data_IF_186676725607
#
_entry.id   IF_186676725607
#
_cell.length_a   1.000
_cell.length_b   1.000
_cell.length_c   1.000
_cell.angle_alpha   90.00
_cell.angle_beta   90.00
_cell.angle_gamma   90.00
#
_symmetry.space_group_name_H-M   'P 1'
#
loop_
_entity.id
_entity.type
_entity.pdbx_description
1 polymer ?
#
# COMPACT_ATOMS: atom_id res chain seq x y z
N UNK A 1 -21.20 64.38 5.73
CA UNK A 1 -22.44 63.63 6.54
C UNK A 1 -22.04 62.51 7.75
N UNK A 2 -21.30 63.59 8.96
CA UNK A 2 -21.60 63.39 10.02
C UNK A 2 -21.35 61.69 10.78
N UNK A 3 -20.65 62.35 11.32
CA UNK A 3 -20.41 61.75 13.08
C UNK A 3 -21.26 60.53 13.57
N UNK A 4 -20.55 60.16 14.67
CA UNK A 4 -19.35 59.96 15.60
C UNK A 4 -19.74 59.08 16.60
N UNK A 5 -18.67 58.32 17.14
CA UNK A 5 -18.81 57.79 18.27
C UNK A 5 -19.06 58.67 19.92
N UNK A 6 -19.54 57.91 20.93
CA UNK A 6 -19.03 58.39 22.31
C UNK A 6 -20.85 57.78 23.11
N UNK A 7 -20.39 57.05 24.12
CA UNK A 7 -21.29 56.95 25.61
C UNK A 7 -21.01 57.97 26.44
N UNK A 8 -21.66 58.47 27.58
CA UNK A 8 -21.70 57.21 28.68
C UNK A 8 -23.21 57.27 29.28
N UNK A 9 -23.01 56.48 30.57
CA UNK A 9 -24.43 56.63 31.51
C UNK A 9 -24.68 57.76 32.12
N UNK A 10 -25.82 57.20 32.84
CA UNK A 10 -25.49 57.64 33.93
C UNK A 10 -26.67 56.22 34.90
N UNK A 11 -26.34 56.13 36.17
CA UNK A 11 -26.56 55.62 37.92
C UNK A 11 -27.73 56.05 38.29
N UNK A 12 -28.56 54.94 38.89
CA UNK A 12 -29.25 55.04 40.22
C UNK A 12 -29.58 54.40 40.74
N UNK A 13 -29.04 53.37 41.95
CA UNK A 13 -30.00 53.09 42.98
C UNK A 13 -30.87 51.86 43.09
N UNK A 14 -31.50 51.35 43.94
CA UNK A 14 -30.08 50.06 45.49
C UNK A 14 -31.63 49.31 46.22
N UNK A 15 -31.51 48.07 46.40
CA UNK A 15 -32.24 47.59 47.44
C UNK A 15 -33.88 47.98 47.56
N UNK A 16 -34.84 46.69 48.69
CA UNK A 16 -34.75 45.62 49.28
C UNK A 16 -35.64 44.77 49.54
N UNK A 17 -35.58 43.32 49.66
CA UNK A 17 -36.71 42.76 50.27
C UNK A 17 -38.28 42.81 51.07
N UNK A 18 -39.24 42.40 50.46
CA UNK A 18 -39.64 41.34 52.09
C UNK A 18 -41.11 41.12 51.93
N UNK A 19 -41.95 40.40 51.91
CA UNK A 19 -43.32 39.94 52.64
C UNK A 19 -44.27 40.17 51.75
N UNK A 20 -45.50 39.34 52.13
CA UNK A 20 -46.22 38.65 52.64
C UNK A 20 -47.48 38.10 51.77
N UNK A 21 -48.28 36.80 52.71
CA UNK A 21 -49.63 36.07 52.10
C UNK A 21 -49.78 36.17 50.33
N UNK A 22 -50.21 35.24 50.03
CA UNK A 22 -50.87 34.20 50.49
C UNK A 22 -52.60 33.97 50.28
N UNK A 23 -53.31 33.63 48.65
CA UNK A 23 -54.27 32.94 48.21
C UNK A 23 -54.38 31.97 47.95
N UNK A 24 -54.84 30.13 48.13
CA UNK A 24 -55.27 29.80 47.37
C UNK A 24 -56.62 29.36 46.09
N UNK A 25 -56.06 28.55 45.10
CA UNK A 25 -57.25 27.85 44.31
C UNK A 25 -57.05 26.65 43.73
N UNK A 26 -57.18 25.73 44.17
CA UNK A 26 -57.00 24.15 43.84
C UNK A 26 -57.10 24.37 42.09
N UNK A 27 -56.28 23.03 41.41
CA UNK A 27 -57.67 21.91 40.63
C UNK A 27 -56.10 20.60 40.41
N UNK A 28 -56.76 19.31 40.82
CA UNK A 28 -56.09 18.06 40.72
C UNK A 28 -55.08 17.65 40.15
N UNK A 29 -54.31 16.53 40.49
CA UNK A 29 -53.87 15.99 40.47
C UNK A 29 -53.98 14.35 40.04
N UNK A 30 -53.35 13.79 39.17
CA UNK A 30 -53.54 12.47 39.13
C UNK A 30 -52.17 11.53 39.58
N UNK A 31 -52.57 10.44 40.59
CA UNK A 31 -51.12 9.97 40.38
C UNK A 31 -50.07 9.59 39.81
N UNK A 32 -48.69 9.97 40.60
CA UNK A 32 -47.59 9.26 39.48
C UNK A 32 -47.60 7.86 39.66
N UNK A 33 -47.36 7.02 38.35
CA UNK A 33 -47.19 5.39 38.13
C UNK A 33 -45.76 5.83 38.30
N UNK A 34 -44.89 5.05 39.30
CA UNK A 34 -43.52 5.17 39.55
C UNK A 34 -43.52 3.59 39.13
N UNK A 35 -43.18 3.92 37.42
CA UNK A 35 -42.71 3.43 36.56
C UNK A 35 -40.61 2.86 36.91
N UNK A 36 -40.46 2.13 38.07
CA UNK A 36 -38.58 1.82 38.13
C UNK A 36 -38.83 1.25 36.68
N UNK A 37 -38.13 2.22 36.08
CA UNK A 37 -37.34 1.77 34.67
C UNK A 37 -36.14 0.59 35.21
N UNK A 38 -36.12 -1.00 34.71
CA UNK A 38 -34.98 -1.59 34.37
C UNK A 38 -33.90 -0.64 34.40
N UNK A 39 -33.05 -0.90 34.81
CA UNK A 39 -31.29 -0.77 33.53
C UNK A 39 -31.65 -1.15 33.01
N UNK A 40 -31.76 -0.81 31.41
CA UNK A 40 -31.44 -1.41 30.07
C UNK A 40 -29.95 -1.72 30.63
N UNK A 41 -29.75 -3.24 30.73
CA UNK A 41 -28.28 -3.98 30.62
C UNK A 41 -28.19 -3.63 29.09
N UNK A 42 -27.30 -2.85 28.72
CA UNK A 42 -26.98 -3.28 27.34
C UNK A 42 -26.42 -4.19 27.18
N UNK A 43 -26.79 -5.27 26.69
CA UNK A 43 -25.85 -6.17 26.12
C UNK A 43 -25.05 -5.85 25.52
N UNK A 44 -23.57 -6.04 25.91
CA UNK A 44 -22.28 -5.62 25.60
C UNK A 44 -22.34 -6.92 24.12
N UNK A 45 -22.36 -5.88 22.89
CA UNK A 45 -21.79 -7.14 21.84
C UNK A 45 -20.61 -7.89 22.30
N UNK A 46 -20.82 -9.10 21.83
CA UNK A 46 -19.43 -10.17 21.99
C UNK A 46 -18.19 -9.65 22.12
N UNK A 47 -18.08 -7.94 21.54
CA UNK A 47 -16.95 -7.55 20.50
C UNK A 47 -16.66 -6.24 20.69
N UNK A 48 -17.14 -6.09 22.33
CA UNK A 48 -16.88 -4.43 22.68
C UNK A 48 -15.70 -4.46 23.98
N UNK A 49 -15.01 -3.82 23.36
CA UNK A 49 -13.35 -3.91 24.26
C UNK A 49 -13.69 -2.83 25.04
N UNK A 50 -12.81 -2.81 26.35
CA UNK A 50 -12.79 -1.95 27.22
C UNK A 50 -12.14 -0.42 27.09
N UNK A 51 -12.53 0.44 27.80
CA UNK A 51 -12.36 1.51 27.25
C UNK A 51 -10.47 1.60 27.77
N UNK A 52 -9.77 1.02 28.94
CA UNK A 52 -8.52 0.95 29.29
C UNK A 52 -7.75 0.12 28.15
N UNK A 53 -8.74 -1.19 27.52
CA UNK A 53 -7.85 -1.83 26.55
C UNK A 53 -7.97 -1.15 25.10
N UNK A 54 -9.09 -0.04 24.93
CA UNK A 54 -8.98 0.50 23.73
C UNK A 54 -8.10 1.36 23.51
N UNK A 55 -7.34 1.89 25.07
CA UNK A 55 -6.54 3.66 25.47
C UNK A 55 -5.38 2.26 24.93
N UNK A 56 -5.00 1.01 25.30
CA UNK A 56 -3.73 0.42 25.34
C UNK A 56 -3.41 0.15 23.96
N UNK A 57 -4.41 -0.14 22.78
CA UNK A 57 -4.52 -0.18 21.78
C UNK A 57 -4.11 0.67 20.42
N UNK A 58 -4.62 2.03 20.92
CA UNK A 58 -4.98 3.56 20.36
C UNK A 58 -3.34 3.71 20.03
N UNK A 59 -2.50 4.20 19.04
CA UNK A 59 -1.41 4.90 19.12
C UNK A 59 -1.59 6.59 19.32
N UNK A 60 -0.86 7.41 19.99
CA UNK A 60 -0.76 8.18 20.88
C UNK A 60 -0.34 9.47 19.70
N UNK A 61 -0.70 10.98 19.81
CA UNK A 61 -0.12 11.34 18.52
C UNK A 61 1.34 11.76 18.60
N UNK A 62 1.78 11.53 19.55
CA UNK A 62 3.35 11.78 19.61
C UNK A 62 3.88 10.62 19.21
N UNK A 63 3.52 9.34 18.75
CA UNK A 63 4.09 8.02 18.47
C UNK A 63 3.89 8.68 16.90
N UNK A 64 2.73 9.14 16.03
CA UNK A 64 2.56 9.56 14.98
C UNK A 64 3.11 10.58 15.14
N UNK A 65 3.70 11.80 15.86
CA UNK A 65 4.40 12.63 15.33
C UNK A 65 3.77 14.10 15.04
N UNK A 66 2.26 13.86 15.13
CA UNK A 66 0.97 14.55 15.49
C UNK A 66 0.53 15.87 16.25
N UNK A 67 0.05 17.30 15.71
CA UNK A 67 -0.15 18.11 17.06
C UNK A 67 -1.37 18.65 16.76
N UNK A 68 -1.76 18.86 17.97
CA UNK A 68 -3.07 19.47 17.50
C UNK A 68 -3.42 20.98 16.40
N UNK A 69 -4.64 20.67 15.59
CA UNK A 69 -4.55 21.15 14.43
C UNK A 69 -3.79 20.82 13.15
N UNK A 70 -3.28 19.87 13.08
CA UNK A 70 -2.61 19.29 12.29
C UNK A 70 -3.54 18.82 11.18
N UNK A 71 -3.37 18.67 9.62
CA UNK A 71 -4.33 18.29 8.53
C UNK A 71 -3.62 17.37 8.35
N UNK A 72 -4.52 16.20 8.12
CA UNK A 72 -4.54 15.01 8.09
C UNK A 72 -5.37 14.48 7.03
N UNK A 73 -4.80 14.49 5.35
CA UNK A 73 -5.51 13.36 4.70
C UNK A 73 -5.98 11.82 4.73
N UNK A 74 -6.43 11.26 4.58
CA UNK A 74 -6.86 9.62 5.13
C UNK A 74 -6.87 9.32 3.53
N UNK A 75 -6.02 8.74 3.00
CA UNK A 75 -5.87 7.84 1.65
C UNK A 75 -6.97 6.43 1.72
N UNK A 76 -8.03 6.16 1.08
CA UNK A 76 -9.00 5.09 1.60
C UNK A 76 -9.30 4.02 0.49
N UNK A 77 -9.03 3.05 0.52
CA UNK A 77 -9.11 2.17 0.02
C UNK A 77 -10.42 1.14 -0.60
N UNK A 78 -11.43 1.01 0.45
CA UNK A 78 -12.47 0.66 0.94
C UNK A 78 -12.13 -0.05 1.84
N UNK A 79 -11.24 -0.74 2.39
CA UNK A 79 -10.56 -2.04 2.94
C UNK A 79 -10.66 -1.59 4.58
N UNK A 80 -10.73 -2.67 4.94
CA UNK A 80 -10.95 -2.68 6.84
C UNK A 80 -9.29 -1.43 7.31
N UNK A 81 -8.29 -2.22 6.57
CA UNK A 81 -7.27 -1.03 7.01
C UNK A 81 -7.63 0.18 7.03
N UNK A 82 -7.25 0.86 6.17
CA UNK A 82 -8.09 1.96 5.70
C UNK A 82 -9.24 2.68 6.40
N UNK A 83 -10.19 1.77 6.84
CA UNK A 83 -11.30 2.59 7.49
C UNK A 83 -11.10 2.43 9.34
N UNK A 84 -10.33 1.70 9.92
CA UNK A 84 -9.81 1.64 10.95
C UNK A 84 -8.63 2.85 11.18
N UNK A 85 -7.96 3.13 9.91
CA UNK A 85 -6.76 3.87 10.38
C UNK A 85 -8.04 5.64 10.27
N UNK A 86 -8.93 5.91 9.24
CA UNK A 86 -9.70 6.88 9.68
C UNK A 86 -10.64 6.82 10.82
N UNK A 87 -10.79 6.04 11.70
CA UNK A 87 -11.63 5.99 13.08
C UNK A 87 -10.42 6.07 14.27
N UNK A 88 -9.51 5.60 14.30
CA UNK A 88 -8.06 5.70 15.12
C UNK A 88 -7.93 7.15 15.09
N UNK A 89 -7.72 7.93 13.72
CA UNK A 89 -7.31 9.56 13.40
C UNK A 89 -8.15 10.19 14.14
N UNK A 90 -9.55 9.91 13.95
CA UNK A 90 -10.80 10.85 14.60
C UNK A 90 -10.87 10.77 16.09
N UNK A 91 -10.09 10.09 16.56
CA UNK A 91 -9.90 10.28 17.68
C UNK A 91 -9.12 11.56 18.13
N UNK A 92 -8.22 12.11 17.52
CA UNK A 92 -7.96 13.19 17.71
C UNK A 92 -7.97 14.37 17.49
N UNK A 93 -7.85 15.66 17.72
CA UNK A 93 -8.00 17.31 17.73
C UNK A 93 -7.26 17.38 16.59
N UNK A 94 -7.31 16.72 15.67
CA UNK A 94 -6.93 17.09 14.25
C UNK A 94 -8.06 17.55 13.06
N UNK A 95 -7.50 17.90 11.85
CA UNK A 95 -8.22 17.83 10.58
C UNK A 95 -8.22 17.03 10.10
N UNK A 96 -9.16 16.34 9.71
CA UNK A 96 -9.53 15.02 8.63
C UNK A 96 -10.02 15.37 7.47
N UNK A 97 -9.35 15.24 6.32
CA UNK A 97 -10.09 14.61 4.99
C UNK A 97 -10.11 13.37 4.64
N UNK A 98 -10.81 13.34 3.78
CA UNK A 98 -10.78 11.26 2.96
C UNK A 98 -10.62 11.56 1.69
N UNK A 99 -9.54 10.56 1.03
CA UNK A 99 -9.66 10.75 -0.58
C UNK A 99 -9.20 9.48 -0.90
N UNK A 100 -10.09 8.81 -1.90
CA UNK A 100 -10.07 7.88 -2.62
C UNK A 100 -9.57 8.11 -3.92
N UNK A 101 -8.62 7.05 -4.21
CA UNK A 101 -7.80 7.19 -5.74
C UNK A 101 -8.80 6.18 -6.78
N UNK A 102 -8.94 6.82 -7.81
CA UNK A 102 -8.81 5.63 -8.75
C UNK A 102 -7.74 5.44 -9.79
N UNK A 103 -7.12 4.60 -9.71
CA UNK A 103 -5.36 4.37 -10.42
C UNK A 103 -5.93 3.62 -11.72
N UNK A 104 -7.08 2.89 -11.63
CA UNK A 104 -7.18 1.66 -13.23
C UNK A 104 -9.06 2.08 -13.31
N UNK A 105 -9.26 1.99 -14.76
CA UNK A 105 -10.23 2.01 -15.31
C UNK A 105 -10.42 1.51 -16.79
N UNK A 106 -10.81 -0.23 -16.22
CA UNK A 106 -11.27 -1.19 -17.47
C UNK A 106 -11.84 -0.77 -18.81
N UNK A 107 -12.36 0.26 -18.69
CA UNK A 107 -13.16 0.88 -19.88
C UNK A 107 -12.30 1.70 -20.84
N UNK A 108 -11.62 3.03 -19.86
CA UNK A 108 -10.48 3.27 -20.38
C UNK A 108 -9.02 2.78 -20.98
N UNK A 109 -8.92 1.65 -20.44
CA UNK A 109 -7.15 0.27 -20.52
C UNK A 109 -8.05 -0.15 -21.41
N UNK A 110 -8.83 -0.62 -22.12
CA UNK A 110 -9.32 -1.85 -22.81
C UNK A 110 -9.95 -1.57 -24.03
N UNK A 111 -10.09 0.21 -24.21
CA UNK A 111 -10.30 0.92 -25.29
C UNK A 111 -9.14 0.49 -26.41
N UNK A 112 -9.29 0.16 -27.94
CA UNK A 112 -7.88 0.14 -28.32
C UNK A 112 -7.39 1.43 -29.22
N UNK A 113 -6.32 1.91 -29.17
CA UNK A 113 -5.99 3.02 -29.52
C UNK A 113 -6.78 3.46 -31.21
N UNK A 114 -7.25 4.31 -30.99
CA UNK A 114 -8.41 5.15 -32.11
C UNK A 114 -7.62 4.55 -33.75
N UNK A 115 -7.57 4.33 -34.39
CA UNK A 115 -7.14 4.22 -35.67
C UNK A 115 -6.77 5.39 -36.18
N UNK A 116 -6.08 6.20 -36.72
CA UNK A 116 -6.17 7.30 -37.10
C UNK A 116 -6.81 7.24 -38.57
N UNK A 117 -8.08 7.66 -38.19
CA UNK A 117 -9.15 8.23 -39.44
C UNK A 117 -9.69 10.16 -38.75
N UNK A 118 -9.65 10.90 -40.11
CA UNK A 118 -9.75 12.35 -39.23
C UNK A 118 -11.71 12.13 -38.76
N UNK A 119 -12.25 13.26 -37.76
CA UNK A 119 -13.19 13.54 -37.59
C UNK A 119 -14.33 13.62 -38.51
N UNK A 120 -15.06 13.23 -39.53
CA UNK A 120 -16.27 13.36 -39.89
C UNK A 120 -17.16 14.05 -38.92
N UNK A 121 -17.79 15.88 -39.07
CA UNK A 121 -18.70 16.09 -37.98
C UNK A 121 -20.22 15.43 -38.66
N UNK A 122 -20.98 15.53 -37.93
CA UNK A 122 -22.38 15.67 -37.99
C UNK A 122 -23.18 15.36 -36.40
N UNK A 123 -23.74 15.84 -35.47
CA UNK A 123 -25.43 15.63 -34.67
C UNK A 123 -24.83 14.66 -33.65
N UNK A 124 -25.27 14.96 -32.80
CA UNK A 124 -26.21 14.34 -31.55
C UNK A 124 -27.67 14.11 -32.10
N UNK A 125 -28.14 12.90 -31.66
CA UNK A 125 -29.01 12.59 -30.99
C UNK A 125 -29.51 11.31 -30.63
N UNK A 126 -29.71 11.08 -29.64
CA UNK A 126 -30.18 9.47 -28.89
C UNK A 126 -31.24 9.73 -29.44
N UNK A 127 -31.47 8.06 -29.73
CA UNK A 127 -32.65 7.59 -30.60
C UNK A 127 -32.42 5.97 -29.28
N UNK A 128 -33.85 5.88 -28.78
CA UNK A 128 -34.11 4.73 -28.04
C UNK A 128 -34.75 3.71 -29.40
N UNK A 129 -33.99 2.49 -29.41
CA UNK A 129 -34.25 1.30 -30.47
C UNK A 129 -33.54 -0.13 -29.86
N UNK A 130 -34.81 -0.83 -29.49
CA UNK A 130 -34.70 -2.03 -29.11
C UNK A 130 -33.97 -2.94 -30.08
N UNK A 131 -33.22 -4.34 -30.24
CA UNK A 131 -33.31 -5.21 -30.41
C UNK A 131 -31.60 -5.89 -29.61
N UNK A 132 -32.12 -7.29 -28.99
CA UNK A 132 -31.48 -8.63 -28.54
C UNK A 132 -30.26 -8.43 -28.11
N UNK A 133 -30.62 -8.77 -26.10
CA UNK A 133 -29.70 -9.66 -25.86
C UNK A 133 -28.45 -10.38 -26.27
N UNK A 134 -27.31 -9.55 -26.07
CA UNK A 134 -25.92 -10.07 -25.23
C UNK A 134 -25.69 -9.18 -24.26
N UNK A 135 -26.31 -9.15 -23.35
CA UNK A 135 -25.61 -8.24 -21.74
C UNK A 135 -24.30 -9.32 -22.03
N UNK A 136 -22.94 -8.81 -22.06
CA UNK A 136 -22.18 -9.14 -21.36
C UNK A 136 -21.85 -8.50 -20.10
N UNK A 137 -22.51 -9.26 -19.00
CA UNK A 137 -22.22 -9.15 -17.53
C UNK A 137 -20.77 -8.74 -17.62
N UNK A 138 -20.58 -7.63 -17.60
CA UNK A 138 -19.50 -6.57 -17.17
C UNK A 138 -20.09 -6.45 -15.62
N UNK A 139 -18.71 -7.37 -14.54
CA UNK A 139 -19.20 -7.15 -13.37
C UNK A 139 -19.34 -5.40 -12.85
N UNK A 140 -19.71 -5.30 -11.91
CA UNK A 140 -19.62 -3.79 -11.76
C UNK A 140 -18.25 -3.19 -11.18
N UNK A 141 -18.11 -1.99 -11.85
CA UNK A 141 -16.80 -1.48 -11.45
C UNK A 141 -15.79 -1.63 -10.32
N UNK A 142 -14.99 -2.20 -10.21
CA UNK A 142 -14.76 -2.99 -8.23
C UNK A 142 -14.13 -1.69 -7.67
N UNK A 143 -13.81 -0.57 -8.71
CA UNK A 143 -13.66 0.77 -7.71
C UNK A 143 -14.97 1.18 -7.46
N UNK A 144 -15.98 1.88 -7.95
CA UNK A 144 -17.05 1.80 -7.92
C UNK A 144 -17.82 1.37 -6.29
N UNK A 145 -17.58 -0.22 -6.29
CA UNK A 145 -17.95 -0.49 -4.87
C UNK A 145 -16.95 -0.15 -4.08
N UNK A 146 -15.58 -0.07 -4.15
CA UNK A 146 -14.63 0.42 -3.39
C UNK A 146 -14.72 1.87 -2.62
N UNK A 147 -15.39 2.77 -3.73
CA UNK A 147 -15.73 3.83 -3.09
C UNK A 147 -17.20 4.24 -2.37
N UNK A 148 -17.70 3.39 -2.81
CA UNK A 148 -19.09 3.40 -1.98
C UNK A 148 -19.03 2.82 -0.51
N UNK A 149 -18.00 2.47 -0.54
CA UNK A 149 -17.61 1.33 0.54
C UNK A 149 -16.77 2.63 1.74
N UNK A 150 -15.92 3.19 1.01
CA UNK A 150 -15.40 4.74 1.30
C UNK A 150 -16.70 5.47 2.10
N UNK A 151 -17.73 5.48 1.35
CA UNK A 151 -18.51 7.06 1.49
C UNK A 151 -19.06 6.40 2.96
N UNK A 152 -19.46 5.19 2.85
CA UNK A 152 -20.01 4.56 3.92
C UNK A 152 -19.40 4.75 4.87
N UNK A 153 -18.18 4.98 5.04
CA UNK A 153 -16.89 4.31 6.62
C UNK A 153 -17.36 5.87 7.28
N UNK A 154 -16.54 6.72 5.44
CA UNK A 154 -16.58 8.19 6.37
C UNK A 154 -17.82 8.94 6.70
N UNK A 155 -19.05 8.61 6.08
CA UNK A 155 -20.23 9.24 6.93
C UNK A 155 -20.48 8.48 8.45
N UNK A 156 -20.14 7.33 8.61
CA UNK A 156 -20.61 6.65 9.36
C UNK A 156 -20.02 7.01 10.67
N UNK A 157 -17.95 7.62 10.07
CA UNK A 157 -17.10 8.23 11.20
C UNK A 157 -17.49 9.80 11.55
N UNK A 158 -18.47 10.32 10.93
CA UNK A 158 -18.85 11.61 10.74
C UNK A 158 -17.97 12.77 9.81
N UNK A 159 -17.52 12.16 8.97
CA UNK A 159 -16.55 13.42 8.25
C UNK A 159 -17.38 13.90 7.25
N UNK A 160 -17.22 15.12 7.30
CA UNK A 160 -18.04 16.19 6.15
C UNK A 160 -18.19 15.83 4.71
N UNK A 161 -19.43 15.94 4.33
CA UNK A 161 -18.92 15.55 2.77
C UNK A 161 -18.43 15.75 1.71
N UNK A 162 -18.32 17.44 1.90
CA UNK A 162 -17.15 18.33 1.20
C UNK A 162 -15.47 17.64 1.18
N UNK A 163 -15.58 16.98 2.59
CA UNK A 163 -14.47 16.56 2.94
C UNK A 163 -14.00 15.33 2.56
N UNK A 164 -14.55 14.87 1.40
CA UNK A 164 -14.55 13.22 0.90
C UNK A 164 -14.70 13.63 -0.37
N UNK A 165 -12.91 13.59 -0.91
CA UNK A 165 -12.86 13.07 -2.71
C UNK A 165 -12.11 11.75 -3.18
N UNK A 166 -13.19 11.98 -4.55
CA UNK A 166 -12.29 10.79 -5.25
C UNK A 166 -11.24 11.72 -6.14
N UNK A 167 -10.12 11.12 -6.20
CA UNK A 167 -8.95 11.63 -6.93
C UNK A 167 -8.77 10.54 -8.33
N UNK A 168 -8.63 10.77 -9.48
CA UNK A 168 -8.44 10.11 -10.62
C UNK A 168 -6.83 10.19 -10.69
N UNK A 169 -6.38 8.71 -10.83
CA UNK A 169 -4.55 8.68 -11.05
C UNK A 169 -4.21 8.16 -12.05
N UNK A 170 -5.30 7.45 -12.84
CA UNK A 170 -5.32 5.98 -13.51
C UNK A 170 -3.83 6.76 -15.25
N UNK A 171 -3.67 7.94 -15.20
CA UNK A 171 -2.86 8.38 -16.43
C UNK A 171 -1.46 8.24 -15.55
N UNK A 172 -1.35 8.53 -14.34
CA UNK A 172 -0.07 8.68 -13.71
C UNK A 172 0.25 7.51 -13.28
N UNK A 173 -0.68 6.08 -13.21
CA UNK A 173 -0.55 4.97 -12.91
C UNK A 173 0.09 4.37 -14.10
N UNK A 174 -0.71 4.52 -15.39
CA UNK A 174 -0.17 3.87 -16.88
C UNK A 174 1.29 4.52 -16.78
N UNK A 175 1.32 5.82 -16.59
CA UNK A 175 2.70 6.09 -17.37
C UNK A 175 3.90 5.64 -16.89
N UNK A 176 4.23 5.81 -14.97
CA UNK A 176 4.70 5.82 -13.99
C UNK A 176 5.17 3.92 -13.37
N UNK A 177 3.88 3.24 -13.81
CA UNK A 177 3.74 2.01 -12.86
C UNK A 177 3.66 0.85 -14.17
N UNK A 178 2.68 1.24 -14.81
CA UNK A 178 2.21 -0.11 -15.74
C UNK A 178 3.22 -0.18 -16.90
N UNK A 179 3.14 0.88 -17.77
CA UNK A 179 3.91 0.68 -18.91
C UNK A 179 5.34 0.42 -18.44
N UNK A 180 6.33 0.90 -17.88
CA UNK A 180 7.69 0.53 -17.20
C UNK A 180 7.64 -0.96 -16.89
N UNK A 181 6.14 -1.48 -15.93
CA UNK A 181 6.78 -2.80 -15.45
C UNK A 181 5.97 -4.19 -16.51
N UNK A 182 5.63 -3.43 -17.56
CA UNK A 182 5.39 -4.24 -18.94
C UNK A 182 6.62 -4.40 -19.86
N UNK A 183 7.18 -2.68 -20.03
CA UNK A 183 8.79 -2.91 -20.61
C UNK A 183 9.56 -4.40 -19.71
N UNK A 184 9.66 -4.28 -18.11
CA UNK A 184 10.12 -5.53 -17.74
C UNK A 184 10.17 -6.48 -17.99
N UNK A 185 8.40 -7.13 -17.77
CA UNK A 185 7.79 -8.07 -18.29
C UNK A 185 8.65 -8.80 -19.88
N UNK A 186 8.94 -7.68 -20.49
CA UNK A 186 8.87 -7.81 -22.35
C UNK A 186 10.32 -8.72 -22.33
N UNK A 187 11.18 -7.66 -21.38
CA UNK A 187 12.88 -8.47 -21.44
C UNK A 187 12.75 -9.55 -20.25
N UNK A 188 12.25 -10.02 -20.34
CA UNK A 188 11.44 -11.55 -19.22
C UNK A 188 11.91 -11.45 -17.61
N UNK A 189 12.13 -10.10 -17.28
CA UNK A 189 12.29 -9.97 -16.01
C UNK A 189 10.97 -9.97 -14.88
N UNK A 190 11.07 -9.68 -13.96
CA UNK A 190 10.06 -10.10 -13.47
C UNK A 190 9.92 -8.66 -12.18
N UNK A 191 8.93 -7.73 -12.57
CA UNK A 191 8.74 -6.70 -11.77
C UNK A 191 8.16 -6.79 -10.63
N UNK A 192 8.14 -5.62 -9.71
CA UNK A 192 7.35 -5.13 -8.41
C UNK A 192 6.53 -3.68 -8.46
N UNK A 193 5.28 -3.87 -9.43
CA UNK A 193 4.38 -3.07 -9.22
C UNK A 193 3.79 -2.18 -8.63
N UNK A 194 4.16 -2.84 -7.24
CA UNK A 194 3.35 -2.34 -5.83
C UNK A 194 4.27 -1.76 -5.15
N UNK A 195 5.90 -1.58 -5.40
CA UNK A 195 6.65 -0.67 -5.13
C UNK A 195 6.43 0.71 -5.81
N UNK A 196 6.37 0.52 -6.87
CA UNK A 196 6.73 1.70 -7.60
C UNK A 196 5.25 2.65 -7.42
N UNK A 197 3.85 1.71 -7.48
CA UNK A 197 2.91 2.79 -7.16
C UNK A 197 2.89 3.65 -5.43
N UNK A 198 3.40 3.00 -4.94
CA UNK A 198 3.49 3.23 -3.43
C UNK A 198 4.19 4.48 -3.41
N UNK A 199 5.68 4.51 -4.29
CA UNK A 199 7.07 5.69 -4.34
C UNK A 199 5.96 6.75 -5.89
N UNK A 200 5.16 6.36 -6.80
CA UNK A 200 4.97 7.40 -7.79
C UNK A 200 3.34 7.70 -7.23
N UNK A 201 2.75 7.09 -6.88
CA UNK A 201 1.11 7.19 -6.96
C UNK A 201 0.80 7.75 -5.43
N UNK A 202 0.89 6.59 -4.39
CA UNK A 202 0.39 6.83 -3.22
C UNK A 202 0.85 8.32 -2.60
N UNK A 203 2.34 7.94 -2.41
CA UNK A 203 3.44 9.08 -2.12
C UNK A 203 3.95 10.24 -2.78
N UNK A 204 3.17 9.51 -4.26
CA UNK A 204 3.48 10.41 -5.39
C UNK A 204 2.77 11.52 -5.83
N UNK A 205 2.20 11.31 -6.79
CA UNK A 205 1.17 11.97 -7.51
C UNK A 205 -0.31 12.23 -6.54
N UNK A 206 -0.24 11.54 -5.82
CA UNK A 206 -1.80 11.95 -4.73
C UNK A 206 -1.21 12.62 -3.80
N UNK A 207 0.47 12.74 -3.20
CA UNK A 207 0.88 13.98 -2.45
C UNK A 207 0.75 15.48 -2.94
N UNK A 208 0.73 15.31 -3.88
CA UNK A 208 1.14 16.30 -5.13
C UNK A 208 -0.60 17.06 -5.16
N UNK A 209 -1.43 16.19 -5.07
CA UNK A 209 -2.78 17.02 -5.17
C UNK A 209 -3.00 17.82 -3.96
N UNK A 210 -2.21 17.32 -2.74
CA UNK A 210 -2.82 17.08 -1.59
C UNK A 210 -2.58 18.77 -1.22
N UNK A 211 -2.72 19.63 -0.49
CA UNK A 211 -2.74 21.30 -0.34
C UNK A 211 -1.01 20.99 0.87
N UNK A 212 -0.65 21.89 -0.25
CA UNK A 212 0.94 22.07 0.05
C UNK A 212 0.66 23.38 1.84
N UNK A 213 0.73 22.69 2.36
CA UNK A 213 0.34 23.32 3.38
C UNK A 213 1.37 23.26 4.53
N UNK A 214 1.40 23.80 5.62
CA UNK A 214 2.78 23.18 6.82
C UNK A 214 1.79 22.30 7.39
N UNK A 215 2.25 21.47 7.73
CA UNK A 215 2.71 19.96 8.63
C UNK A 215 0.85 19.19 8.06
N UNK A 216 0.41 19.26 6.89
CA UNK A 216 -0.51 18.72 5.96
C UNK A 216 0.36 17.08 5.54
N UNK A 217 -0.31 16.15 6.30
CA UNK A 217 0.01 15.33 6.23
C UNK A 217 -0.62 14.19 5.37
N UNK A 218 -0.24 12.41 4.69
CA UNK A 218 -1.08 11.57 4.65
C UNK A 218 -1.06 10.73 5.24
N UNK A 219 -2.05 10.18 5.33
CA UNK A 219 -2.47 8.98 6.52
C UNK A 219 -2.58 7.80 5.79
N UNK A 220 -2.22 6.24 5.65
CA UNK A 220 -2.42 5.16 5.38
C UNK A 220 -2.89 3.91 5.93
N UNK A 221 -3.53 3.18 5.29
CA UNK A 221 -3.73 1.79 5.99
C UNK A 221 -2.52 0.71 6.20
N UNK A 222 -1.26 1.18 6.02
CA UNK A 222 0.00 0.51 5.44
C UNK A 222 0.25 0.05 7.08
N UNK A 223 0.87 -1.27 7.16
CA UNK A 223 1.71 -1.82 8.30
C UNK A 223 3.21 -1.57 7.76
N UNK A 224 3.43 -0.44 8.58
CA UNK A 224 4.72 0.41 8.96
C UNK A 224 4.91 1.65 9.73
N UNK A 225 5.83 1.52 10.40
CA UNK A 225 6.08 2.80 11.39
C UNK A 225 6.62 3.69 10.67
N UNK A 226 6.53 5.11 10.88
CA UNK A 226 7.12 6.16 10.50
C UNK A 226 7.55 7.20 11.68
N UNK A 227 9.11 7.07 12.20
CA UNK A 227 9.61 7.94 13.44
C UNK A 227 10.10 9.22 13.03
N UNK A 228 8.61 10.21 13.12
CA UNK A 228 9.42 11.61 12.84
C UNK A 228 10.22 12.06 14.29
N UNK A 229 11.20 12.34 13.89
CA UNK A 229 12.93 13.27 15.16
C UNK A 229 11.37 14.29 15.87
N UNK A 230 11.29 14.66 16.97
CA UNK A 230 10.65 15.84 17.27
C UNK A 230 11.96 17.10 16.70
N UNK A 231 11.10 17.87 16.34
CA UNK A 231 12.01 19.43 15.95
C UNK A 231 12.54 20.24 17.22
N UNK A 232 11.97 20.36 18.22
CA UNK A 232 12.72 20.59 19.28
C UNK A 232 13.85 19.95 20.14
N UNK A 233 14.02 18.95 19.13
CA UNK A 233 14.98 18.08 20.56
C UNK A 233 16.82 17.45 19.08
N UNK A 234 16.40 18.41 18.31
CA UNK A 234 17.27 17.96 17.10
C UNK A 234 16.49 17.57 15.99
N UNK A 235 16.37 18.56 14.49
CA UNK A 235 16.33 17.91 13.55
C UNK A 235 16.45 16.89 12.77
N UNK A 236 15.66 15.96 13.17
CA UNK A 236 16.38 14.62 12.64
C UNK A 236 15.21 13.68 11.34
N UNK A 237 15.65 13.14 10.11
CA UNK A 237 14.86 12.83 8.99
C UNK A 237 13.93 11.73 9.74
N UNK A 238 13.15 12.29 8.75
CA UNK A 238 11.49 10.61 9.57
C UNK A 238 12.06 9.61 8.93
N UNK A 239 12.22 7.99 9.74
CA UNK A 239 12.83 7.17 9.72
C UNK A 239 11.65 5.92 9.22
N UNK A 240 11.36 5.36 7.71
CA UNK A 240 10.68 4.02 8.11
C UNK A 240 10.89 2.89 9.19
N UNK A 241 10.05 2.61 9.68
CA UNK A 241 10.57 1.47 10.70
C UNK A 241 9.52 0.47 10.08
N UNK A 242 9.98 -1.03 11.03
CA UNK A 242 9.13 -1.65 10.77
C UNK A 242 7.75 -2.12 11.81
N UNK A 243 6.62 -2.64 10.93
CA UNK A 243 5.56 -2.43 11.99
C UNK A 243 5.94 -3.66 12.94
N UNK A 244 4.81 -3.47 13.97
CA UNK A 244 4.75 -4.22 15.20
C UNK A 244 4.54 -5.60 14.77
N UNK A 245 3.66 -5.91 13.65
CA UNK A 245 3.35 -7.16 13.37
C UNK A 245 4.24 -7.75 11.92
N UNK A 246 5.19 -8.56 12.14
CA UNK A 246 5.96 -9.00 11.22
C UNK A 246 5.57 -9.31 9.94
N UNK A 247 4.08 -10.62 10.53
CA UNK A 247 3.54 -11.29 9.66
C UNK A 247 2.86 -10.16 8.54
N UNK A 248 2.52 -8.56 8.78
CA UNK A 248 1.84 -8.09 8.17
C UNK A 248 2.77 -6.93 7.59
N UNK A 249 3.95 -7.05 8.07
CA UNK A 249 5.00 -5.42 7.66
C UNK A 249 5.14 -5.50 6.38
N UNK A 250 4.46 -4.45 5.75
CA UNK A 250 4.92 -3.66 4.40
C UNK A 250 5.61 -2.75 4.33
N UNK A 251 6.66 -2.34 4.99
CA UNK A 251 8.45 -1.56 4.65
C UNK A 251 8.64 -2.53 3.38
N UNK A 252 8.81 -3.36 3.11
CA UNK A 252 9.14 -3.90 1.92
C UNK A 252 8.52 -2.97 0.75
N UNK A 253 7.58 -2.79 0.82
CA UNK A 253 6.79 -2.33 -0.74
C UNK A 253 6.72 -0.40 -0.61
N UNK A 254 7.09 -0.03 0.51
CA UNK A 254 7.50 1.32 1.36
C UNK A 254 9.02 1.59 1.17
N UNK A 255 9.66 0.45 1.07
CA UNK A 255 11.43 0.95 0.95
C UNK A 255 11.57 2.20 0.07
N UNK A 256 11.33 2.12 -1.17
CA UNK A 256 11.96 3.62 -2.06
C UNK A 256 10.76 4.37 -1.90
N UNK A 257 10.74 5.09 -0.91
CA UNK A 257 9.68 6.16 -0.06
C UNK A 257 11.34 7.30 -0.17
N UNK A 258 11.20 8.26 -0.38
CA UNK A 258 11.89 9.11 -0.29
C UNK A 258 11.64 9.74 1.23
N UNK A 259 12.62 10.42 1.77
CA UNK A 259 12.78 11.51 3.69
C UNK A 259 11.28 11.94 3.34
N UNK A 260 11.56 12.97 1.98
CA UNK A 260 10.94 13.97 2.03
C UNK A 260 8.73 13.59 1.83
N UNK A 261 9.13 12.16 1.85
CA UNK A 261 7.91 11.22 1.64
C UNK A 261 7.06 10.45 2.75
N UNK A 262 8.35 10.33 3.13
CA UNK A 262 8.16 9.86 4.82
C UNK A 262 7.68 10.70 5.67
N UNK A 263 8.74 12.37 5.52
CA UNK A 263 8.31 13.34 6.59
C UNK A 263 6.47 13.59 6.71
N UNK A 264 6.04 13.24 5.40
CA UNK A 264 4.52 13.64 5.04
C UNK A 264 3.52 12.59 5.36
N UNK A 265 4.40 11.68 5.93
CA UNK A 265 3.82 10.33 5.81
C UNK A 265 2.81 9.69 7.12
N UNK A 266 1.99 9.31 7.35
CA UNK A 266 1.15 8.73 8.68
C UNK A 266 0.72 7.59 8.38
N UNK A 267 1.54 6.49 9.46
CA UNK A 267 1.09 5.06 9.44
C UNK A 267 0.41 4.56 10.56
N UNK A 268 -0.50 4.78 11.10
CA UNK A 268 -2.04 4.53 12.12
C UNK A 268 -1.64 3.16 12.59
N UNK A 269 -1.59 1.89 12.04
CA UNK A 269 -1.71 0.53 11.81
C UNK A 269 -0.03 0.18 12.35
N UNK A 270 0.99 0.73 12.21
CA UNK A 270 2.27 -0.06 12.07
C UNK A 270 2.23 -0.10 13.81
N UNK A 271 1.99 0.13 14.70
CA UNK A 271 2.16 -0.25 16.48
C UNK A 271 0.62 -1.64 17.01
N UNK A 272 0.04 -1.90 15.43
CA UNK A 272 -1.09 -2.93 15.97
C UNK A 272 -0.76 -4.20 15.30
N UNK A 273 -1.36 -5.36 15.39
CA UNK A 273 -1.47 -6.63 15.24
C UNK A 273 -2.64 -6.38 14.76
N UNK A 274 -2.58 -7.42 13.25
CA UNK A 274 -4.18 -7.38 12.44
C UNK A 274 -5.21 -7.77 13.03
N UNK A 275 -5.00 -8.54 13.99
CA UNK A 275 -6.06 -8.98 15.16
C UNK A 275 -6.46 -8.03 15.83
N UNK A 276 -5.70 -7.12 16.28
CA UNK A 276 -6.71 -5.82 17.20
C UNK A 276 -6.83 -4.80 16.48
N UNK A 277 -6.38 -4.67 15.01
CA UNK A 277 -7.11 -3.75 13.91
C UNK A 277 -8.69 -4.18 13.47
N UNK A 278 -9.02 -6.13 13.29
CA UNK A 278 -9.94 -6.55 13.23
C UNK A 278 -10.85 -6.43 14.08
N UNK A 279 -10.43 -6.35 15.64
CA UNK A 279 -11.04 -6.35 16.60
C UNK A 279 -12.11 -4.60 16.90
N UNK A 280 -10.71 -3.89 16.60
CA UNK A 280 -11.09 -2.43 16.46
C UNK A 280 -12.14 -2.09 15.52
N UNK A 281 -12.21 -2.78 14.40
CA UNK A 281 -13.00 -2.41 13.20
C UNK A 281 -14.49 -2.89 13.50
N UNK A 282 -14.46 -4.41 14.53
CA UNK A 282 -15.83 -4.83 14.85
C UNK A 282 -16.15 -4.09 16.13
N UNK A 283 -15.63 -3.65 17.00
CA UNK A 283 -16.04 -2.69 18.27
C UNK A 283 -16.53 -1.28 17.55
N UNK A 284 -16.54 -0.81 17.14
CA UNK A 284 -16.57 0.46 16.28
C UNK A 284 -18.07 0.28 15.35
N UNK A 285 -18.02 -1.19 14.68
CA UNK A 285 -19.15 -1.58 13.96
C UNK A 285 -18.45 -0.88 12.59
N UNK A 286 -17.28 -0.66 12.55
CA UNK A 286 -17.48 -0.19 10.82
C UNK A 286 -18.22 -1.02 9.40
N UNK A 287 -18.68 -1.12 8.49
CA UNK A 287 -19.19 -1.71 7.85
C UNK A 287 -18.52 -2.67 6.83
N UNK A 288 -17.17 -1.94 6.91
CA UNK A 288 -16.20 -3.40 6.28
C UNK A 288 -15.08 -4.10 6.85
N UNK A 289 -15.69 -3.87 8.25
CA UNK A 289 -14.56 -4.90 9.35
C UNK A 289 -14.90 -6.20 9.24
N UNK A 290 -15.72 -7.05 8.42
CA UNK A 290 -15.86 -8.46 7.34
C UNK A 290 -14.78 -8.58 6.35
N UNK A 291 -14.56 -7.46 5.29
CA UNK A 291 -14.27 -7.77 4.47
C UNK A 291 -12.84 -7.99 4.43
N UNK A 292 -12.92 -9.27 3.33
CA UNK A 292 -11.44 -10.31 3.07
C UNK A 292 -10.35 -9.05 2.53
N UNK A 293 -9.47 -9.31 2.89
CA UNK A 293 -8.50 -8.34 2.14
C UNK A 293 -8.31 -8.86 0.59
N UNK A 294 -7.99 -7.54 0.04
CA UNK A 294 -7.84 -7.50 -1.47
C UNK A 294 -6.27 -8.57 -1.85
N UNK A 295 -6.56 -9.59 -2.62
CA UNK A 295 -4.86 -10.14 -3.34
C UNK A 295 -5.03 -10.23 -4.57
N UNK A 296 -3.87 -9.95 -4.70
CA UNK A 296 -2.91 -9.85 -6.11
C UNK A 296 -2.41 -7.81 -6.45
N UNK A 297 -1.95 -7.94 -7.40
CA UNK A 297 -1.39 -6.57 -8.06
C UNK A 297 -2.64 -5.56 -7.70
N UNK A 298 -2.34 -4.42 -6.87
CA UNK A 298 -2.93 -3.66 -6.17
C UNK A 298 -3.81 -3.38 -7.41
N UNK A 299 -4.29 -3.22 -8.18
CA UNK A 299 -5.35 -3.22 -9.30
C UNK A 299 -5.82 -3.62 -10.56
N UNK A 300 -5.25 -4.91 -10.59
CA UNK A 300 -5.82 -5.89 -11.72
C UNK A 300 -6.76 -6.80 -11.37
N UNK A 301 -6.88 -6.67 -9.97
CA UNK A 301 -7.43 -7.44 -9.12
C UNK A 301 -7.40 -9.33 -9.07
N UNK A 302 -8.66 -10.14 -8.67
CA UNK A 302 -8.32 -11.43 -8.83
C UNK A 302 -8.48 -11.94 -10.38
N UNK A 303 -7.81 -11.11 -11.49
CA UNK A 303 -7.86 -12.27 -12.81
C UNK A 303 -7.12 -12.82 -12.60
N UNK A 304 -8.27 -14.38 -13.11
CA UNK A 304 -7.46 -15.80 -12.86
C UNK A 304 -6.66 -16.05 -13.72
N UNK A 305 -5.84 -14.71 -14.48
CA UNK A 305 -4.53 -15.38 -15.85
C UNK A 305 -3.94 -14.21 -15.76
N UNK A 306 -2.80 -14.06 -15.03
CA UNK A 306 -1.86 -12.81 -15.18
C UNK A 306 -1.38 -12.86 -16.25
N UNK A 307 -1.12 -13.64 -16.81
CA UNK A 307 -0.09 -14.01 -18.46
C UNK A 307 -0.98 -13.94 -19.63
N UNK A 308 -2.71 -13.72 -19.51
CA UNK A 308 -3.14 -13.65 -20.63
C UNK A 308 -3.53 -11.86 -20.49
N UNK A 309 -3.60 -11.75 -19.64
CA UNK A 309 -3.59 -9.77 -19.15
C UNK A 309 -2.39 -9.25 -19.64
N UNK A 310 -1.21 -9.60 -19.59
CA UNK A 310 -0.50 -9.06 -20.02
C UNK A 310 -0.06 -9.36 -21.22
N UNK A 311 -0.66 -10.21 -22.03
CA UNK A 311 -0.75 -10.83 -23.51
C UNK A 311 -1.51 -9.36 -24.14
N UNK A 312 -2.42 -9.08 -23.26
CA UNK A 312 -3.13 -7.65 -23.87
C UNK A 312 -2.04 -6.33 -24.73
N UNK A 313 -0.97 -5.73 -23.52
CA UNK A 313 -0.88 -4.91 -23.66
C UNK A 313 1.65 -5.87 -24.17
N UNK A 314 1.84 -6.37 -24.66
CA UNK A 314 2.77 -6.55 -24.86
C UNK A 314 2.45 -7.34 -26.07
N UNK A 315 3.78 -6.94 -27.08
CA UNK A 315 3.62 -7.83 -28.29
C UNK A 315 3.40 -9.38 -28.29
N UNK A 316 2.96 -10.08 -29.41
CA UNK A 316 3.06 -11.60 -28.80
C UNK A 316 4.41 -12.43 -28.60
N UNK A 317 4.16 -13.04 -27.30
CA UNK A 317 5.51 -13.27 -27.03
C UNK A 317 6.16 -14.63 -28.76
N UNK A 318 7.49 -14.53 -28.22
CA UNK A 318 8.03 -15.26 -28.76
C UNK A 318 8.61 -16.34 -28.01
N UNK A 319 8.16 -17.56 -28.73
CA UNK A 319 7.81 -18.97 -28.08
C UNK A 319 9.44 -19.10 -28.51
N UNK A 320 9.67 -19.92 -27.62
CA UNK A 320 10.90 -20.33 -26.71
C UNK A 320 10.60 -21.76 -26.35
N UNK A 321 11.63 -22.24 -25.81
CA UNK A 321 11.99 -24.33 -25.61
C UNK A 321 12.47 -24.20 -24.09
N UNK A 322 11.79 -25.01 -22.82
CA UNK A 322 12.20 -25.62 -21.85
C UNK A 322 13.69 -26.15 -21.72
N UNK A 323 14.70 -25.51 -21.27
CA UNK A 323 15.83 -26.59 -21.98
C UNK A 323 16.55 -27.16 -20.69
N UNK A 324 17.02 -28.04 -20.65
CA UNK A 324 17.96 -28.67 -19.64
C UNK A 324 19.34 -27.81 -19.31
N UNK A 325 19.90 -28.54 -18.34
CA UNK A 325 21.57 -27.98 -18.42
C UNK A 325 22.47 -28.20 -19.55
N UNK A 326 22.49 -29.60 -20.41
CA UNK A 326 23.01 -30.15 -21.78
C UNK A 326 22.04 -29.12 -22.82
N UNK A 327 21.77 -28.49 -22.82
CA UNK A 327 21.02 -27.57 -24.21
C UNK A 327 19.45 -28.84 -24.68
N UNK A 328 19.64 -29.63 -24.01
CA UNK A 328 18.21 -30.70 -24.54
C UNK A 328 16.72 -29.72 -24.32
N UNK A 329 16.10 -29.69 -25.09
CA UNK A 329 14.83 -29.17 -25.94
C UNK A 329 13.87 -30.28 -24.65
N UNK A 330 13.06 -29.90 -23.66
CA UNK A 330 12.37 -30.28 -22.69
C UNK A 330 10.54 -30.28 -23.37
N UNK A 331 10.53 -28.85 -23.52
CA UNK A 331 9.26 -28.52 -23.87
C UNK A 331 9.00 -27.46 -24.41
N UNK A 332 8.14 -26.69 -25.29
CA UNK A 332 7.46 -25.45 -25.40
C UNK A 332 7.55 -25.02 -24.92
N UNK A 333 7.04 -23.40 -24.53
CA UNK A 333 6.67 -22.49 -23.97
C UNK A 333 5.98 -21.02 -24.76
N UNK A 334 5.22 -20.61 -24.14
CA UNK A 334 4.26 -19.19 -24.97
C UNK A 334 4.67 -17.84 -23.96
N UNK A 335 6.30 -18.01 -23.80
CA UNK A 335 7.06 -16.89 -23.27
C UNK A 335 7.84 -16.77 -22.04
N UNK A 336 8.45 -15.66 -21.65
CA UNK A 336 9.36 -15.50 -20.74
C UNK A 336 8.42 -14.93 -19.17
N UNK A 337 7.80 -14.11 -19.83
CA UNK A 337 6.86 -13.83 -18.60
C UNK A 337 5.54 -13.85 -18.05
N UNK A 338 5.67 -15.61 -18.42
CA UNK A 338 4.78 -16.49 -17.98
C UNK A 338 5.57 -17.64 -17.09
N UNK A 339 7.14 -17.44 -16.91
CA UNK A 339 7.67 -17.63 -15.92
C UNK A 339 8.52 -17.21 -14.88
N UNK A 340 8.37 -17.09 -13.59
CA UNK A 340 9.49 -16.50 -12.49
C UNK A 340 10.64 -17.72 -11.90
N UNK A 341 11.88 -17.06 -11.55
CA UNK A 341 12.99 -17.96 -11.17
C UNK A 341 12.51 -18.82 -10.07
N UNK A 342 12.70 -19.27 -10.17
CA UNK A 342 12.49 -20.95 -9.14
C UNK A 342 10.85 -20.94 -8.84
N UNK A 343 10.22 -21.20 -10.31
CA UNK A 343 8.91 -21.35 -10.17
C UNK A 343 8.94 -23.37 -10.60
N UNK A 344 7.54 -23.66 -10.13
CA UNK A 344 7.77 -24.95 -10.68
C UNK A 344 7.20 -25.12 -11.79
N UNK A 345 8.41 -25.82 -13.29
CA UNK A 345 7.95 -25.49 -14.38
C UNK A 345 7.49 -27.65 -14.66
N UNK A 346 6.37 -27.60 -15.37
CA UNK A 346 5.29 -28.53 -15.55
C UNK A 346 6.18 -29.03 -17.11
N UNK A 347 6.93 -29.89 -16.49
CA UNK A 347 7.44 -30.83 -17.78
C UNK A 347 7.57 -32.02 -17.82
N UNK A 348 6.99 -33.05 -18.60
CA UNK A 348 6.71 -34.38 -19.05
C UNK A 348 7.08 -35.34 -18.73
N UNK A 349 7.48 -36.50 -17.79
CA UNK A 349 8.72 -37.53 -18.10
C UNK A 349 9.99 -37.26 -17.14
N UNK A 350 10.23 -36.58 -16.48
CA UNK A 350 10.85 -36.19 -15.43
C UNK A 350 10.56 -37.03 -14.28
N UNK A 351 11.84 -37.33 -13.64
CA UNK A 351 11.78 -38.11 -12.21
C UNK A 351 11.50 -37.12 -11.20
N UNK A 352 12.09 -35.87 -11.60
CA UNK A 352 12.13 -34.72 -10.60
C UNK A 352 11.38 -33.43 -10.58
N UNK A 353 10.64 -33.34 -9.77
CA UNK A 353 10.09 -31.59 -9.98
C UNK A 353 11.36 -31.01 -11.06
N UNK A 354 10.66 -29.78 -12.03
CA UNK A 354 11.48 -29.05 -12.62
C UNK A 354 11.60 -27.59 -12.25
N UNK A 355 12.37 -26.76 -12.26
CA UNK A 355 12.16 -25.72 -11.93
C UNK A 355 13.12 -24.33 -12.56
N UNK A 356 12.70 -23.50 -12.71
CA UNK A 356 12.86 -22.67 -13.80
C UNK A 356 14.08 -22.00 -13.12
N UNK A 357 15.65 -21.47 -13.66
CA UNK A 357 16.72 -21.39 -12.74
C UNK A 357 17.21 -20.29 -14.12
N UNK A 358 16.35 -19.87 -14.71
CA UNK A 358 17.79 -18.81 -16.19
C UNK A 358 16.45 -18.83 -16.80
N UNK A 359 15.97 -17.66 -17.56
CA UNK A 359 15.37 -16.86 -18.62
C UNK A 359 16.36 -16.01 -19.95
N UNK A 360 15.40 -16.36 -21.13
CA UNK A 360 16.81 -15.51 -21.67
C UNK A 360 17.80 -16.35 -22.37
N UNK A 361 17.49 -17.58 -22.48
CA UNK A 361 19.39 -18.08 -22.45
C UNK A 361 18.97 -18.71 -23.94
N UNK A 362 20.32 -19.20 -25.13
CA UNK A 362 20.25 -19.57 -26.34
C UNK A 362 19.99 -18.42 -26.96
N UNK A 363 20.37 -18.97 -28.48
CA UNK A 363 21.20 -17.71 -29.43
C UNK A 363 20.14 -16.68 -29.41
N UNK A 364 18.80 -16.97 -29.61
CA UNK A 364 17.80 -15.82 -29.46
C UNK A 364 17.41 -15.33 -28.58
N UNK A 365 17.71 -15.96 -26.97
CA UNK A 365 17.86 -15.31 -25.87
C UNK A 365 16.38 -15.01 -25.32
N UNK A 366 15.30 -16.35 -25.99
CA UNK A 366 14.31 -16.94 -25.70
C UNK A 366 13.79 -17.94 -25.34
N UNK A 367 14.85 -18.93 -24.18
CA UNK A 367 14.43 -20.25 -23.92
C UNK A 367 14.39 -19.96 -22.81
N UNK A 368 14.52 -21.15 -21.64
CA UNK A 368 14.35 -21.19 -20.43
C UNK A 368 15.21 -22.15 -19.61
N UNK A 369 15.99 -22.30 -18.65
CA UNK A 369 17.00 -23.47 -18.25
C UNK A 369 15.92 -23.51 -17.33
N UNK A 370 15.84 -25.20 -17.11
CA UNK A 370 15.25 -25.84 -16.08
C UNK A 370 16.27 -26.70 -15.48
N UNK A 371 16.05 -26.80 -14.41
CA UNK A 371 17.41 -27.78 -13.27
C UNK A 371 16.11 -28.97 -12.41
N UNK A 372 16.25 -29.76 -12.22
CA UNK A 372 15.99 -30.56 -11.36
C UNK A 372 15.85 -30.11 -9.63
N UNK A 373 15.01 -29.86 -8.94
CA UNK A 373 14.80 -30.27 -7.14
C UNK A 373 15.02 -28.59 -7.17
N UNK A 374 14.39 -27.73 -5.85
CA UNK A 374 13.71 -26.87 -5.65
C UNK A 374 15.25 -26.35 -4.95
N UNK A 375 16.27 -27.11 -4.38
CA UNK A 375 17.32 -26.84 -3.66
C UNK A 375 18.45 -27.07 -4.54
N UNK A 376 18.21 -26.90 -6.05
CA UNK A 376 19.60 -27.22 -7.08
C UNK A 376 20.50 -25.86 -7.14
N UNK A 377 21.94 -26.41 -7.16
CA UNK A 377 22.94 -25.21 -7.19
C UNK A 377 22.50 -23.22 -7.87
N UNK A 378 22.26 -24.11 -9.24
CA UNK A 378 21.51 -23.11 -10.26
C UNK A 378 20.56 -22.20 -9.35
N UNK A 379 20.07 -22.26 -8.75
CA UNK A 379 18.80 -21.65 -8.29
C UNK A 379 19.11 -20.94 -6.73
N UNK A 380 20.37 -21.20 -6.43
CA UNK A 380 21.17 -21.03 -4.56
C UNK A 380 21.97 -19.85 -5.32
N UNK A 381 21.18 -18.92 -4.40
CA UNK A 381 21.80 -17.13 -4.90
C UNK A 381 22.80 -16.43 -4.28
N UNK A 382 24.40 -16.47 -4.20
CA UNK A 382 24.76 -15.89 -3.10
C UNK A 382 25.47 -14.49 -2.55
N UNK A 383 24.84 -13.51 -4.24
CA UNK A 383 24.36 -12.44 -3.78
C UNK A 383 24.05 -11.67 -5.66
N UNK A 384 23.05 -10.28 -4.79
CA UNK A 384 22.52 -9.93 -5.58
C UNK A 384 23.52 -8.40 -5.79
N UNK A 385 23.01 -7.82 -6.97
CA UNK A 385 23.60 -6.44 -7.54
C UNK A 385 22.58 -5.63 -8.63
N UNK A 386 22.66 -4.30 -7.71
CA UNK A 386 21.59 -3.47 -8.24
C UNK A 386 22.22 -2.23 -8.79
N UNK A 387 22.13 -1.60 -9.74
CA UNK A 387 22.86 -0.79 -10.38
C UNK A 387 22.24 0.92 -10.01
N UNK A 388 20.74 0.93 -9.35
CA UNK A 388 20.27 2.03 -9.13
C UNK A 388 19.90 2.08 -7.00
N UNK A 389 20.24 1.19 -6.59
CA UNK A 389 20.26 1.15 -5.20
C UNK A 389 19.12 2.93 -4.55
N UNK A 390 18.31 2.75 -4.45
CA UNK A 390 17.09 3.92 -4.02
C UNK A 390 17.78 3.90 -2.26
N UNK A 391 18.19 5.04 -1.51
CA UNK A 391 18.92 5.15 0.03
C UNK A 391 17.75 5.99 0.07
N UNK A 392 16.97 6.16 1.26
CA UNK A 392 15.22 6.63 1.58
C UNK A 392 16.31 8.44 2.10
N UNK A 393 17.50 8.58 2.65
CA UNK A 393 17.88 9.48 2.89
C UNK A 393 19.44 9.86 2.01
N UNK A 394 19.69 9.69 0.90
CA UNK A 394 20.41 9.67 -0.14
C UNK A 394 21.70 9.20 0.30
N UNK A 395 22.23 8.31 1.58
CA UNK A 395 23.45 8.14 2.08
C UNK A 395 23.54 6.92 2.43
N UNK A 396 24.93 6.44 2.12
CA UNK A 396 25.16 5.04 2.69
C UNK A 396 25.64 4.88 4.16
N UNK A 397 24.49 4.70 5.05
CA UNK A 397 25.14 4.58 6.29
C UNK A 397 26.72 3.41 6.69
N UNK A 398 27.65 3.66 6.26
CA UNK A 398 29.05 2.83 6.29
C UNK A 398 29.23 2.44 8.18
N UNK A 399 29.06 3.64 8.74
CA UNK A 399 29.70 3.47 9.93
C UNK A 399 28.56 2.25 10.96
N UNK A 400 27.76 2.64 10.49
CA UNK A 400 26.49 1.73 11.13
C UNK A 400 26.35 0.25 10.82
N UNK A 401 26.67 -0.26 9.38
CA UNK A 401 26.44 -1.02 8.83
C UNK A 401 27.98 -1.68 9.17
N UNK A 402 29.00 -1.29 9.67
CA UNK A 402 30.30 -1.66 10.23
C UNK A 402 30.59 -2.35 11.26
N UNK A 403 29.93 -1.26 12.17
CA UNK A 403 29.63 -1.11 13.64
C UNK A 403 28.55 -2.39 13.80
N UNK A 404 27.74 -2.65 13.64
CA UNK A 404 26.78 -3.47 14.22
C UNK A 404 25.85 -4.30 12.54
N UNK A 405 26.79 -5.44 11.73
CA UNK A 405 26.73 -6.16 10.54
C UNK A 405 25.77 -7.20 11.05
N UNK A 406 25.45 -7.80 12.27
CA UNK A 406 24.55 -8.41 12.56
C UNK A 406 23.07 -8.49 12.58
N UNK A 407 23.31 -6.75 12.93
CA UNK A 407 21.95 -5.85 12.79
C UNK A 407 21.06 -5.86 11.78
N UNK A 408 21.99 -6.30 10.46
CA UNK A 408 21.40 -6.10 9.38
C UNK A 408 20.55 -7.09 8.51
N UNK A 409 19.15 -6.76 8.25
CA UNK A 409 18.37 -7.72 7.30
C UNK A 409 17.98 -7.25 6.06
N UNK A 410 18.10 -8.05 5.53
CA UNK A 410 17.90 -8.47 3.95
C UNK A 410 17.14 -9.24 3.43
N UNK A 411 16.02 -8.38 2.45
CA UNK A 411 14.73 -9.31 1.91
C UNK A 411 14.64 -9.37 0.40
N UNK A 412 14.86 -10.07 -0.36
CA UNK A 412 14.30 -10.24 -1.85
C UNK A 412 13.18 -10.53 -2.58
N UNK A 413 12.19 -10.48 -1.62
CA UNK A 413 10.42 -10.80 -2.04
C UNK A 413 9.59 -10.54 -0.73
N UNK A 414 8.68 -10.80 -0.71
CA UNK A 414 7.88 -9.99 0.42
C UNK A 414 7.14 -11.41 0.69
N UNK A 415 7.18 -11.60 2.51
CA UNK A 415 7.07 -12.44 3.40
C UNK A 415 8.08 -13.55 3.17
N UNK A 416 9.09 -13.01 2.25
CA UNK A 416 11.03 -14.00 3.43
C UNK A 416 11.19 -13.17 4.82
N UNK A 417 11.26 -14.64 5.27
CA UNK A 417 12.62 -14.26 6.58
C UNK A 417 13.47 -12.99 6.29
N UNK A 418 13.83 -12.03 7.04
CA UNK A 418 14.90 -11.25 6.60
C UNK A 418 16.38 -12.14 6.54
N UNK A 419 17.74 -11.85 6.09
CA UNK A 419 18.57 -12.28 6.18
C UNK A 419 19.80 -11.98 6.52
N UNK A 420 20.91 -11.93 7.07
CA UNK A 420 21.34 -11.02 7.35
C UNK A 420 23.26 -11.67 5.76
N UNK A 421 23.59 -10.63 5.85
CA UNK A 421 25.03 -10.68 4.45
C UNK A 421 25.50 -9.53 4.50
N UNK A 422 26.43 -8.62 3.99
CA UNK A 422 27.20 -7.95 3.57
C UNK A 422 26.71 -6.84 2.68
N UNK A 423 26.48 -5.27 2.92
CA UNK A 423 26.36 -4.85 1.74
C UNK A 423 28.07 -3.53 1.00
N UNK A 424 28.27 -4.35 0.05
CA UNK A 424 29.45 -3.60 -0.40
C UNK A 424 28.86 -2.55 -1.84
N UNK A 425 29.30 -1.14 -1.22
CA UNK A 425 29.22 -0.18 -2.31
C UNK A 425 30.02 0.03 -3.45
N UNK A 426 29.85 0.06 -4.67
CA UNK A 426 30.96 0.38 -5.89
C UNK A 426 31.29 2.08 -5.86
N UNK A 427 31.77 2.06 -7.10
CA UNK A 427 32.23 3.44 -7.19
C UNK A 427 30.91 5.00 -7.35
N UNK A 428 30.19 4.22 -6.85
CA UNK A 428 28.87 5.07 -6.43
C UNK A 428 27.91 4.60 -5.20
N UNK A 429 27.43 5.50 -4.83
CA UNK A 429 26.29 4.70 -3.63
C UNK A 429 25.12 4.45 -3.90
N UNK A 430 24.82 4.62 -5.02
CA UNK A 430 24.08 3.79 -5.69
C UNK A 430 23.98 2.15 -6.57
N UNK A 431 25.23 1.81 -6.62
CA UNK A 431 25.63 0.81 -7.34
C UNK A 431 25.83 -0.38 -6.14
N UNK A 432 25.10 -0.91 -5.75
CA UNK A 432 25.24 -1.96 -4.13
C UNK A 432 25.06 -3.19 -4.53
N UNK A 433 26.04 -4.22 -4.17
CA UNK A 433 25.99 -5.63 -4.19
C UNK A 433 25.54 -6.25 -2.54
N UNK A 434 24.79 -7.09 -2.58
CA UNK A 434 24.38 -7.45 -1.28
C UNK A 434 24.89 -9.02 -1.46
N UNK A 435 26.04 -9.63 -0.81
CA UNK A 435 26.45 -10.84 -0.50
C UNK A 435 25.49 -11.28 0.83
N UNK A 436 24.99 -12.27 0.29
CA UNK A 436 24.02 -13.14 1.50
C UNK A 436 25.39 -13.94 2.69
N UNK A 437 25.16 -14.34 3.82
CA UNK A 437 25.73 -15.28 4.71
C UNK A 437 25.20 -16.66 4.47
N UNK A 438 24.34 -16.80 3.69
CA UNK A 438 23.59 -18.14 3.14
C UNK A 438 22.68 -17.88 1.91
N UNK A 439 22.92 -19.02 1.05
CA UNK A 439 22.53 -18.77 -0.60
C UNK A 439 21.06 -18.78 -0.56
N UNK A 440 20.52 -17.89 -1.40
CA UNK A 440 19.10 -17.62 -1.11
C UNK A 440 18.40 -18.26 -2.43
N UNK A 441 17.59 -19.36 -2.38
CA UNK A 441 16.72 -19.95 -3.89
C UNK A 441 15.89 -18.87 -4.22
N UNK A 442 16.38 -19.16 -6.07
CA UNK A 442 15.31 -18.60 -6.89
C UNK A 442 14.52 -16.79 -6.99
N UNK A 443 16.49 -16.14 -6.79
CA UNK A 443 16.08 -14.75 -6.73
C UNK A 443 16.01 -14.65 -8.43
N UNK A 444 14.83 -13.24 -8.35
CA UNK A 444 14.80 -13.17 -9.63
C UNK A 444 15.13 -11.76 -9.80
N UNK A 445 15.53 -11.26 -11.12
CA UNK A 445 16.08 -10.02 -11.84
C UNK A 445 14.77 -9.25 -11.92
N UNK A 446 14.45 -8.00 -11.29
CA UNK A 446 13.02 -7.69 -11.77
C UNK A 446 12.19 -6.98 -10.52
N UNK A 447 12.85 -7.90 -9.39
CA UNK A 447 12.45 -7.81 -7.63
C UNK A 447 13.05 -6.79 -7.29
N UNK A 448 12.83 -6.67 -6.27
CA UNK A 448 13.65 -5.62 -5.52
C UNK A 448 14.27 -6.32 -4.02
N UNK A 449 15.35 -5.81 -4.16
CA UNK A 449 16.30 -6.01 -2.40
C UNK A 449 16.25 -4.81 -1.88
N UNK A 450 15.29 -5.11 -0.53
CA UNK A 450 15.32 -4.12 0.32
C UNK A 450 16.63 -4.48 1.62
N UNK A 451 16.79 -3.43 2.68
CA UNK A 451 18.14 -3.69 3.42
C UNK A 451 17.35 -2.58 4.42
N UNK A 452 17.58 -3.27 5.38
CA UNK A 452 16.90 -3.03 7.28
C UNK A 452 18.25 -3.24 7.99
N UNK A 453 18.26 -1.85 8.83
CA UNK A 453 18.98 -2.13 9.80
C UNK A 453 18.48 -2.48 11.64
N UNK A 454 18.27 -3.37 12.87
CA UNK A 454 17.34 -3.80 13.42
C UNK A 454 16.23 -2.86 13.44
N UNK A 455 15.55 -3.05 12.47
CA UNK A 455 13.71 -2.82 11.87
C UNK A 455 13.90 -1.07 10.99
N UNK A 456 14.86 -0.57 10.93
CA UNK A 456 15.21 0.85 9.93
C UNK A 456 15.63 0.19 8.78
N UNK A 457 14.60 0.74 7.72
CA UNK A 457 14.58 0.80 6.37
C UNK A 457 15.23 1.73 5.70
N UNK A 458 16.70 1.27 5.38
CA UNK A 458 17.73 1.93 5.02
C UNK A 458 17.30 2.36 3.19
N UNK A 459 16.40 1.61 2.61
CA UNK A 459 16.28 1.29 0.81
C UNK A 459 16.19 0.50 0.48
N UNK A 460 15.92 0.30 -0.92
CA UNK A 460 15.98 -0.92 -1.71
C UNK A 460 16.18 -0.73 -3.00
N UNK A 461 16.60 -1.56 -3.95
CA UNK A 461 17.07 -1.77 -5.69
C UNK A 461 16.58 -2.37 -5.94
N UNK A 462 16.33 -2.26 -7.68
CA UNK A 462 15.66 -3.49 -8.88
C UNK A 462 16.93 -4.51 -9.04
N UNK A 463 16.92 -5.80 -8.51
CA UNK A 463 17.77 -6.51 -9.11
C UNK A 463 18.14 -6.91 -10.41
N UNK A 464 19.29 -6.11 -10.29
CA UNK A 464 20.04 -6.33 -12.34
C UNK A 464 20.60 -7.56 -12.19
N UNK A 465 20.83 -8.37 -11.34
CA UNK A 465 21.69 -9.08 -11.30
C UNK A 465 22.11 -10.26 -10.27
N UNK A 466 21.89 -11.51 -10.49
CA UNK A 466 22.51 -12.38 -9.35
C UNK A 466 23.78 -13.15 -9.28
N UNK A 467 24.48 -13.70 -8.48
CA UNK A 467 25.56 -14.61 -8.82
C UNK A 467 25.09 -15.76 -7.78
N UNK A 468 25.17 -16.90 -8.42
CA UNK A 468 24.68 -18.32 -8.46
C UNK A 468 25.58 -19.29 -8.04
N UNK A 469 25.52 -20.45 -7.41
CA UNK A 469 26.16 -21.42 -7.16
C UNK A 469 26.72 -22.08 -8.06
N UNK A 470 25.81 -22.75 -9.05
CA UNK A 470 25.74 -23.34 -10.24
C UNK A 470 26.60 -22.63 -11.78
N UNK A 471 26.98 -21.54 -11.37
CA UNK A 471 27.12 -20.69 -12.52
C UNK A 471 28.32 -21.00 -13.26
N UNK A 472 29.48 -21.69 -12.22
CA UNK A 472 30.54 -22.09 -12.81
C UNK A 472 30.45 -23.73 -13.25
N UNK A 473 29.37 -23.82 -13.37
CA UNK A 473 29.42 -25.35 -14.04
C UNK A 473 28.93 -25.52 -15.60
N UNK A 474 28.29 -24.45 -16.69
CA UNK A 474 28.19 -24.29 -17.79
C UNK A 474 29.82 -24.34 -18.04
N UNK A 475 31.34 -24.03 -17.31
CA UNK A 475 32.28 -23.30 -17.70
C UNK A 475 33.31 -24.87 -18.53
N UNK A 476 32.95 -25.63 -17.56
CA UNK A 476 33.59 -27.25 -17.65
C UNK A 476 32.98 -28.28 -18.81
N UNK A 477 33.35 -27.89 -20.11
CA UNK A 477 33.59 -28.57 -21.25
C UNK A 477 34.58 -28.92 -21.41
N UNK A 478 35.94 -30.02 -21.01
CA UNK A 478 36.87 -30.73 -21.48
C UNK A 478 36.39 -31.54 -22.49
#
# INVERSE_FOLDING_TARGET
>A
MWFACLRPLPTTSKFRCSNVFGSKSRQCLPRAVNVKLKPLVRMRSSHSLAERELRSLLPTMEELGLREGDHVTVGMSGGVDSATTLRILREFPIHLDVVFMRNWDPLLSESPPESSLPPSPISLAYSSGSTSNREQNLSPCQWERDWNDVLKVATQVGIPKDSIKLVDLSKEYWSRVFEPAVGVWERGGTPNPDVDCNREIKFGALLDVLPKKDRHFLATGHYGRVAHVPLLSHPGPSKLLRAVDKSKDQTYYLSQMTEQQLSRAILPLGSLLKTDVRRLAEHWGLPNAKKEESMGVCFIGERGKFGDFISQYTSPPESGYLVNLSGERLAEHKGLWYYTIGQRARVANQLKPMFVAKKGVGEKGTDILVVPGSDHPMLLCKSVHTSDFHWIHDTFPRELLVKEPEKVGIQVRHRMNPVGGRIVVGGNVKDVTVEFNDPIVGVSPGQVVAIWHDGWCLGSGVIDGTKCEGENMRGGTG
#
